data_IF_463640963956
#
_entry.id   IF_463640963956
#
_cell.length_a   1.000
_cell.length_b   1.000
_cell.length_c   1.000
_cell.angle_alpha   90.00
_cell.angle_beta   90.00
_cell.angle_gamma   90.00
#
_symmetry.space_group_name_H-M   'P 1'
#
loop_
_entity.id
_entity.type
_entity.pdbx_description
1 polymer ?
#
# COMPACT_ATOMS: atom_id res chain seq x y z
N UNK A 1 -36.56 -30.17 35.96
CA UNK A 1 -35.24 -29.61 36.53
C UNK A 1 -34.06 -30.38 35.90
N UNK A 2 -33.93 -29.75 34.95
CA UNK A 2 -32.63 -29.21 33.81
C UNK A 2 -31.53 -28.68 34.13
N UNK A 3 -30.74 -28.60 34.30
CA UNK A 3 -29.38 -28.34 34.47
C UNK A 3 -28.80 -28.21 33.17
N UNK A 4 -28.84 -27.42 32.51
CA UNK A 4 -28.06 -27.20 31.18
C UNK A 4 -26.70 -26.17 31.62
N UNK A 5 -25.69 -26.80 32.40
CA UNK A 5 -24.63 -25.98 32.64
C UNK A 5 -24.25 -25.78 31.43
N UNK A 6 -23.99 -24.32 30.88
CA UNK A 6 -23.23 -23.89 30.10
C UNK A 6 -21.74 -23.45 30.32
N UNK A 7 -20.58 -24.42 30.09
CA UNK A 7 -19.39 -24.22 30.60
C UNK A 7 -18.66 -23.19 29.58
N UNK A 8 -18.02 -22.19 29.85
CA UNK A 8 -17.10 -21.34 29.42
C UNK A 8 -17.97 -20.05 28.61
N UNK A 9 -18.87 -19.40 29.28
CA UNK A 9 -18.78 -18.11 28.85
C UNK A 9 -17.37 -17.26 29.32
N UNK A 10 -16.87 -16.85 28.42
CA UNK A 10 -15.60 -15.96 29.01
C UNK A 10 -16.31 -14.83 28.96
N UNK A 11 -16.19 -13.76 30.37
CA UNK A 11 -16.00 -12.26 30.36
C UNK A 11 -15.83 -11.98 29.17
N UNK A 12 -17.01 -10.78 28.32
CA UNK A 12 -16.12 -10.21 27.13
C UNK A 12 -15.52 -9.21 27.46
N UNK A 13 -13.82 -9.48 26.22
CA UNK A 13 -12.92 -8.72 27.65
C UNK A 13 -13.00 -7.22 26.45
N UNK A 14 -14.06 -6.90 25.80
CA UNK A 14 -14.78 -5.42 25.19
C UNK A 14 -14.52 -4.58 26.33
N UNK A 15 -13.92 -3.51 26.85
CA UNK A 15 -14.42 -2.60 27.75
C UNK A 15 -15.71 -2.16 27.16
N UNK A 16 -16.77 -1.36 28.52
CA UNK A 16 -17.89 -1.19 28.21
C UNK A 16 -17.76 0.66 27.96
N UNK A 17 -18.13 1.28 26.59
CA UNK A 17 -17.86 2.58 26.38
C UNK A 17 -17.04 2.72 25.31
N UNK A 18 -16.57 1.81 24.36
CA UNK A 18 -15.73 1.47 23.20
C UNK A 18 -16.86 2.04 22.10
N UNK A 19 -16.91 2.58 21.14
CA UNK A 19 -17.85 2.15 19.92
C UNK A 19 -17.47 0.99 18.98
N UNK A 20 -18.90 0.23 19.05
CA UNK A 20 -18.50 -1.02 18.15
C UNK A 20 -17.59 -2.12 18.35
N UNK A 21 -17.91 -3.13 18.67
CA UNK A 21 -17.26 -4.14 18.75
C UNK A 21 -16.42 -4.52 17.06
N UNK A 22 -15.76 -4.93 17.29
CA UNK A 22 -15.40 -5.70 15.63
C UNK A 22 -15.86 -6.99 15.99
N UNK A 23 -17.12 -7.03 14.88
CA UNK A 23 -17.81 -8.06 14.99
C UNK A 23 -18.55 -8.07 13.36
N UNK A 24 -17.94 -8.15 12.27
CA UNK A 24 -18.71 -8.04 10.96
C UNK A 24 -17.35 -9.00 10.47
N UNK A 25 -18.61 -9.85 9.63
CA UNK A 25 -17.45 -11.00 8.70
C UNK A 25 -16.89 -10.36 7.35
N UNK A 26 -15.87 -9.24 7.91
CA UNK A 26 -14.84 -8.60 6.66
C UNK A 26 -13.59 -8.28 7.20
N UNK A 27 -12.80 -7.76 6.43
CA UNK A 27 -11.37 -7.24 6.61
C UNK A 27 -11.31 -6.32 6.87
N UNK A 28 -12.87 -5.16 7.31
CA UNK A 28 -12.70 -4.00 6.99
C UNK A 28 -12.27 -3.58 8.62
N UNK A 29 -11.38 -2.62 8.87
CA UNK A 29 -11.15 -1.84 9.91
C UNK A 29 -12.12 -1.43 10.48
N UNK A 30 -12.40 -1.04 11.91
CA UNK A 30 -13.28 -0.30 12.68
C UNK A 30 -13.11 0.77 12.65
N UNK A 31 -14.19 1.61 12.27
CA UNK A 31 -14.37 3.15 11.51
C UNK A 31 -13.29 4.17 13.08
N UNK A 32 -13.84 3.79 14.34
CA UNK A 32 -13.14 4.45 15.03
C UNK A 32 -11.56 4.55 15.35
N UNK A 33 -11.40 2.87 14.38
CA UNK A 33 -9.86 3.00 14.67
C UNK A 33 -9.35 3.71 13.38
N UNK A 34 -9.76 3.69 12.12
CA UNK A 34 -9.79 4.52 10.94
C UNK A 34 -9.22 6.10 11.38
N UNK A 35 -10.25 6.50 12.24
CA UNK A 35 -10.33 7.46 12.70
C UNK A 35 -8.78 7.75 13.80
N UNK A 36 -8.82 7.48 14.60
CA UNK A 36 -7.58 7.12 15.04
C UNK A 36 -6.23 7.45 14.63
N UNK A 37 -6.02 6.39 13.76
CA UNK A 37 -4.94 6.40 12.72
C UNK A 37 -4.78 7.74 11.93
N UNK A 38 -5.92 8.22 11.69
CA UNK A 38 -5.89 9.02 10.71
C UNK A 38 -5.45 10.54 11.58
N UNK A 39 -6.31 10.84 12.84
CA UNK A 39 -5.43 11.52 14.00
C UNK A 39 -4.11 11.47 14.35
N UNK A 40 -3.46 10.15 13.89
CA UNK A 40 -2.26 10.38 13.85
C UNK A 40 -1.11 10.66 12.92
N UNK A 41 -2.04 10.91 11.47
CA UNK A 41 -1.21 11.13 10.57
C UNK A 41 -0.95 9.63 9.55
N UNK A 42 -1.78 9.02 10.14
CA UNK A 42 -1.41 7.29 9.41
C UNK A 42 -2.59 6.79 8.84
N UNK A 43 -2.30 6.85 7.13
CA UNK A 43 -2.87 6.17 6.07
C UNK A 43 -2.89 4.60 5.93
N UNK A 44 -4.01 3.80 5.72
CA UNK A 44 -3.27 2.67 5.79
C UNK A 44 -4.11 2.37 4.04
N UNK A 45 -3.04 1.62 3.41
CA UNK A 45 -3.10 1.26 2.13
C UNK A 45 -3.62 -0.39 2.41
N UNK A 46 -4.90 -0.92 1.52
CA UNK A 46 -4.71 -2.58 1.98
C UNK A 46 -5.84 -2.94 0.95
N UNK A 47 -5.57 -4.41 0.50
CA UNK A 47 -6.11 -5.40 0.42
C UNK A 47 -6.23 -4.66 -1.96
N UNK A 48 -7.04 -4.99 -2.42
CA UNK A 48 -6.99 -4.52 -3.63
C UNK A 48 -6.99 -3.34 -4.09
N UNK A 49 -6.43 -2.60 -4.39
CA UNK A 49 -6.05 -1.22 -5.22
C UNK A 49 -6.93 -0.91 -6.03
N UNK A 50 -8.45 -0.39 -5.56
CA UNK A 50 -9.46 -0.23 -7.29
C UNK A 50 -9.18 1.80 -6.90
N UNK A 51 -10.39 1.99 -7.99
CA UNK A 51 -10.50 3.67 -8.10
C UNK A 51 -11.24 4.16 -6.91
N UNK A 52 -12.16 3.12 -6.33
CA UNK A 52 -12.46 3.80 -5.33
C UNK A 52 -11.62 4.22 -4.14
N UNK A 53 -11.01 2.84 -3.73
CA UNK A 53 -10.16 2.90 -2.69
C UNK A 53 -9.17 4.11 -2.82
N UNK A 54 -8.59 4.25 -3.77
CA UNK A 54 -7.52 5.07 -4.46
C UNK A 54 -7.81 6.74 -4.32
N UNK A 55 -9.33 7.01 -4.42
CA UNK A 55 -10.00 7.97 -4.15
C UNK A 55 -10.00 8.54 -2.68
N UNK A 56 -10.25 7.52 -1.58
CA UNK A 56 -10.28 7.72 -0.55
C UNK A 56 -9.18 7.68 0.20
N UNK A 57 -7.79 7.14 -0.29
CA UNK A 57 -6.45 7.73 0.26
C UNK A 57 -6.03 8.86 0.15
N UNK A 58 -6.48 9.29 -1.42
CA UNK A 58 -5.87 10.34 -2.29
C UNK A 58 -7.27 11.62 -1.18
N UNK A 59 -7.95 11.58 -1.06
CA UNK A 59 -8.87 12.75 -0.06
C UNK A 59 -8.52 12.66 1.67
N UNK A 60 -7.64 11.66 2.08
CA UNK A 60 -7.55 11.20 2.92
C UNK A 60 -5.61 12.38 2.94
N UNK A 61 -5.12 11.93 2.48
CA UNK A 61 -3.63 12.15 1.85
C UNK A 61 -3.82 14.20 1.94
N UNK A 62 -4.71 14.38 0.85
CA UNK A 62 -5.25 16.12 0.79
C UNK A 62 -5.48 16.96 2.17
N UNK A 63 -6.03 16.17 3.11
CA UNK A 63 -6.65 16.70 4.23
C UNK A 63 -5.73 16.72 4.85
N UNK A 64 -4.68 15.68 5.11
CA UNK A 64 -3.66 15.76 5.91
C UNK A 64 -2.40 16.81 5.65
N UNK A 65 -2.65 16.81 4.27
CA UNK A 65 -1.56 17.91 3.60
C UNK A 65 -1.84 19.55 3.93
N UNK A 66 -2.83 19.78 3.76
CA UNK A 66 -4.15 20.89 4.31
C UNK A 66 -3.83 21.44 5.44
N UNK A 67 -3.66 20.04 6.98
CA UNK A 67 -3.71 20.18 7.97
C UNK A 67 -2.25 20.73 8.79
N UNK A 68 -1.49 20.47 7.54
CA UNK A 68 0.02 21.05 7.85
C UNK A 68 1.22 20.39 7.17
N UNK A 69 2.27 20.66 7.70
CA UNK A 69 3.60 19.94 7.16
C UNK A 69 4.33 18.84 7.33
N UNK A 70 3.55 18.15 8.48
CA UNK A 70 4.45 17.09 9.17
C UNK A 70 4.30 16.09 8.37
N UNK A 71 4.79 14.73 8.42
CA UNK A 71 5.15 13.42 7.58
C UNK A 71 3.99 12.98 8.14
N UNK A 72 3.29 12.53 7.09
CA UNK A 72 2.55 11.63 6.96
C UNK A 72 2.87 10.39 6.74
N UNK A 73 2.60 8.79 7.90
CA UNK A 73 2.44 7.71 7.55
C UNK A 73 1.97 6.84 6.80
N UNK A 74 2.18 6.22 5.55
CA UNK A 74 1.61 5.37 4.85
C UNK A 74 1.83 3.79 5.08
N UNK A 75 1.19 3.29 5.21
CA UNK A 75 1.07 1.63 5.67
C UNK A 75 0.69 1.09 4.61
N UNK A 76 1.57 -0.16 4.07
CA UNK A 76 1.23 -0.98 2.68
C UNK A 76 0.84 -1.95 2.95
N UNK A 77 -0.21 -2.95 2.89
CA UNK A 77 -0.57 -4.35 2.71
C UNK A 77 -1.11 -4.43 1.99
N UNK A 78 -0.93 -4.49 0.71
CA UNK A 78 -1.64 -4.70 -0.78
C UNK A 78 -0.92 -5.76 -1.75
N UNK A 79 -1.24 -6.65 -2.59
CA UNK A 79 -0.48 -7.38 -3.33
C UNK A 79 -0.23 -6.80 -4.83
N UNK A 80 -0.90 -5.73 -4.95
CA UNK A 80 -1.46 -4.73 -6.29
C UNK A 80 -2.98 -4.40 -6.36
N UNK A 81 -3.14 -4.39 -7.72
CA UNK A 81 -4.46 -3.40 -8.17
C UNK A 81 -4.44 -2.68 -9.65
N UNK A 82 -5.61 -1.85 -9.62
CA UNK A 82 -5.59 -1.23 -10.98
C UNK A 82 -3.98 0.45 -10.68
N UNK A 83 -3.28 0.03 -12.12
CA UNK A 83 -2.82 0.75 -12.54
C UNK A 83 -2.71 2.26 -12.36
N UNK A 84 -4.08 3.10 -12.78
CA UNK A 84 -4.30 4.38 -13.01
C UNK A 84 -4.94 4.87 -11.08
N UNK A 85 -5.44 3.92 -10.93
CA UNK A 85 -5.61 3.90 -9.03
C UNK A 85 -3.99 4.19 -8.24
N UNK A 86 -3.59 3.36 -8.49
CA UNK A 86 -1.96 3.85 -8.02
C UNK A 86 -1.43 5.23 -8.71
N UNK A 87 -1.27 5.65 -9.88
CA UNK A 87 -1.33 6.42 -10.62
C UNK A 87 -1.57 7.54 -9.95
N UNK A 88 -2.78 8.00 -9.90
CA UNK A 88 -3.77 8.78 -9.06
C UNK A 88 -3.49 9.60 -7.36
N UNK A 89 -2.83 8.27 -6.87
CA UNK A 89 -2.46 8.49 -5.33
C UNK A 89 -1.19 9.06 -5.68
N UNK A 90 0.05 8.68 -6.49
CA UNK A 90 1.38 9.23 -6.58
C UNK A 90 1.00 10.39 -7.04
N UNK A 91 0.17 10.86 -7.91
CA UNK A 91 -0.03 12.47 -8.79
C UNK A 91 -0.24 13.28 -7.29
N UNK A 92 -1.30 12.80 -6.40
CA UNK A 92 -1.44 13.45 -4.88
C UNK A 92 0.01 13.64 -4.20
N UNK A 93 0.49 12.63 -3.93
CA UNK A 93 1.78 12.76 -2.86
C UNK A 93 2.96 13.47 -3.99
N UNK A 94 2.85 12.98 -5.07
CA UNK A 94 4.22 14.48 -5.92
C UNK A 94 3.13 16.14 -5.76
N UNK A 95 2.52 16.51 -5.43
CA UNK A 95 1.73 17.61 -5.19
C UNK A 95 1.56 17.90 -3.95
N UNK A 96 1.51 17.29 -3.16
CA UNK A 96 1.93 17.34 -1.27
C UNK A 96 3.12 17.78 -1.15
N UNK A 97 2.82 19.02 -0.27
CA UNK A 97 4.12 20.14 0.81
C UNK A 97 4.44 18.95 1.99
N UNK A 98 3.18 17.93 2.71
CA UNK A 98 3.64 17.14 3.82
C UNK A 98 4.33 15.70 3.13
N UNK A 99 5.77 15.51 3.87
CA UNK A 99 6.22 14.23 2.77
C UNK A 99 5.75 13.17 3.71
N UNK A 100 5.56 12.17 2.68
CA UNK A 100 5.20 10.86 2.47
C UNK A 100 6.08 9.93 3.10
N UNK A 101 6.02 9.43 4.22
CA UNK A 101 6.91 7.94 4.59
C UNK A 101 6.09 6.76 4.68
N UNK A 102 6.40 5.56 3.95
CA UNK A 102 5.68 4.80 3.03
C UNK A 102 6.31 3.51 4.32
N UNK A 103 5.50 2.38 4.89
CA UNK A 103 6.29 1.42 5.72
C UNK A 103 5.22 -0.06 4.84
N UNK A 104 5.65 -0.52 4.53
CA UNK A 104 5.40 -2.29 4.42
C UNK A 104 5.33 -2.75 5.21
N UNK A 105 3.67 -3.33 5.69
CA UNK A 105 3.67 -3.82 7.03
C UNK A 105 3.53 -5.19 6.71
N UNK A 106 3.15 -5.83 5.27
CA UNK A 106 3.08 -7.14 5.26
C UNK A 106 3.77 -7.44 3.55
N UNK A 107 2.98 -6.90 2.79
CA UNK A 107 3.17 -7.28 1.08
C UNK A 107 2.97 -5.69 0.30
N UNK A 108 3.74 -5.65 -0.85
CA UNK A 108 3.84 -4.59 -1.54
C UNK A 108 4.32 -5.79 -2.91
N UNK A 109 2.81 -5.31 -4.16
CA UNK A 109 3.06 -5.54 -5.02
C UNK A 109 2.63 -4.96 -6.57
N UNK A 110 2.93 -4.96 -7.41
CA UNK A 110 2.17 -4.78 -8.86
C UNK A 110 2.09 -2.84 -8.59
N UNK A 111 0.98 -2.57 -8.94
CA UNK A 111 0.56 -1.14 -9.08
C UNK A 111 0.95 -0.36 -7.78
N UNK A 112 1.10 -1.15 -6.33
CA UNK A 112 1.37 -0.52 -5.52
C UNK A 112 2.94 -0.22 -4.98
N UNK A 113 4.17 -0.48 -6.02
CA UNK A 113 5.04 -0.09 -5.87
C UNK A 113 4.97 1.34 -6.83
N UNK A 114 4.09 1.48 -7.43
CA UNK A 114 4.49 3.04 -7.80
C UNK A 114 3.92 3.67 -6.50
N UNK A 115 3.43 3.50 -5.38
CA UNK A 115 2.98 4.28 -4.45
C UNK A 115 3.95 4.35 -3.67
N UNK A 116 4.88 3.23 -3.71
CA UNK A 116 5.89 2.68 -2.71
C UNK A 116 7.00 3.88 -3.14
N UNK A 117 7.29 3.92 -4.49
CA UNK A 117 8.81 4.68 -5.03
C UNK A 117 8.03 5.69 -5.17
N UNK A 118 6.80 6.38 -4.63
CA UNK A 118 6.39 7.56 -4.59
C UNK A 118 7.13 8.68 -3.35
N UNK A 119 6.81 7.52 -2.04
CA UNK A 119 7.20 7.79 -0.93
C UNK A 119 8.09 8.83 -0.60
N UNK A 120 8.85 9.45 0.18
CA UNK A 120 10.13 10.27 0.22
C UNK A 120 11.09 9.26 1.20
N UNK A 121 10.66 8.25 2.34
CA UNK A 121 11.33 7.36 2.78
C UNK A 121 10.34 6.09 2.94
N UNK A 122 11.18 4.94 2.89
CA UNK A 122 10.76 3.67 2.42
C UNK A 122 10.81 2.85 3.20
N UNK A 123 10.35 2.17 4.05
CA UNK A 123 10.55 1.35 4.88
C UNK A 123 10.03 -0.22 5.17
N UNK A 124 9.98 -1.21 5.58
CA UNK A 124 9.25 -2.35 5.83
C UNK A 124 9.57 -2.82 6.83
N UNK A 125 8.18 -3.91 7.29
CA UNK A 125 8.77 -4.55 8.40
C UNK A 125 9.31 -5.87 7.98
N UNK A 126 10.13 -6.86 8.59
CA UNK A 126 11.59 -8.20 8.82
C UNK A 126 10.54 -8.73 7.59
N UNK A 127 9.43 -9.27 7.79
CA UNK A 127 8.61 -10.25 7.15
C UNK A 127 7.79 -9.78 6.32
N UNK A 128 8.02 -8.96 5.88
CA UNK A 128 7.39 -7.91 4.35
C UNK A 128 7.76 -8.74 2.90
N UNK A 129 6.31 -8.54 2.27
CA UNK A 129 7.22 -9.83 0.83
C UNK A 129 6.74 -8.44 0.36
N UNK A 130 7.63 -8.31 -1.25
CA UNK A 130 7.59 -7.61 -2.20
C UNK A 130 7.21 -8.48 -3.51
N UNK A 131 6.39 -8.44 -3.97
CA UNK A 131 6.15 -8.66 -5.63
C UNK A 131 6.23 -7.48 -6.82
N UNK A 132 7.63 -7.71 -7.31
CA UNK A 132 7.81 -7.23 -8.73
C UNK A 132 7.06 -7.68 -10.01
N UNK A 133 5.83 -7.56 -9.97
CA UNK A 133 4.41 -8.00 -11.04
C UNK A 133 3.76 -6.93 -12.15
N UNK A 134 3.28 -7.00 -13.30
CA UNK A 134 3.45 -5.98 -14.20
C UNK A 134 1.83 -5.47 -13.23
N UNK A 135 1.73 -4.13 -12.97
CA UNK A 135 0.16 -3.81 -12.76
C UNK A 135 -0.72 -4.82 -13.61
N UNK A 136 -1.51 -4.77 -12.92
CA UNK A 136 -3.27 -5.28 -13.96
C UNK A 136 -3.70 -4.09 -13.95
N UNK A 137 -4.51 -3.92 -15.58
CA UNK A 137 -5.60 -3.06 -15.98
C UNK A 137 -7.59 -3.64 -15.35
N UNK A 138 -7.95 -2.21 -15.35
CA UNK A 138 -8.99 -2.71 -15.19
C UNK A 138 -9.64 -3.36 -16.39
N UNK A 139 -10.73 -4.49 -16.85
CA UNK A 139 -11.10 -5.00 -17.79
C UNK A 139 -11.69 -3.76 -18.53
N UNK A 140 -11.04 -3.95 -19.92
CA UNK A 140 -12.10 -2.78 -20.88
C UNK A 140 -12.43 -3.45 -21.93
N UNK A 141 -14.10 -3.29 -22.21
CA UNK A 141 -14.96 -3.73 -22.97
C UNK A 141 -15.29 -2.78 -23.36
N UNK A 142 -15.14 -2.74 -24.91
CA UNK A 142 -15.79 -1.69 -26.05
C UNK A 142 -15.52 -1.88 -27.72
N UNK A 143 -15.35 -0.97 -28.53
CA UNK A 143 -14.82 -1.11 -29.83
C UNK A 143 -12.87 -1.40 -29.89
N UNK A 144 -12.75 -2.36 -30.94
CA UNK A 144 -11.36 -2.58 -31.19
C UNK A 144 -11.08 -1.05 -30.65
N UNK A 145 -11.10 0.21 -31.58
CA UNK A 145 -10.32 1.22 -31.21
C UNK A 145 -10.42 1.78 -30.20
N UNK A 146 -11.10 1.64 -28.87
CA UNK A 146 -11.38 1.96 -27.72
C UNK A 146 -10.53 0.97 -26.77
N UNK A 147 -10.30 -0.19 -27.00
CA UNK A 147 -9.45 -1.53 -26.39
C UNK A 147 -8.16 -0.99 -27.00
N UNK A 148 -7.81 -1.05 -28.27
CA UNK A 148 -6.20 -0.20 -28.27
C UNK A 148 -5.77 0.79 -27.97
N UNK A 149 -6.68 1.70 -27.72
CA UNK A 149 -6.14 3.49 -27.07
C UNK A 149 -6.32 2.96 -25.44
N UNK A 150 -6.90 2.46 -25.03
CA UNK A 150 -6.89 1.96 -23.83
C UNK A 150 -5.36 1.37 -23.26
N UNK A 151 -5.05 0.13 -23.85
CA UNK A 151 -3.52 -0.70 -24.26
C UNK A 151 -2.32 0.02 -24.64
N UNK A 152 -2.64 1.28 -25.26
CA UNK A 152 -1.76 2.36 -25.42
C UNK A 152 -1.53 3.41 -24.46
N UNK A 153 -2.55 3.46 -23.72
CA UNK A 153 -2.64 4.43 -22.30
C UNK A 153 -1.75 3.12 -21.60
N UNK A 154 -2.24 2.32 -21.27
CA UNK A 154 -1.45 1.28 -20.18
C UNK A 154 0.06 1.57 -19.98
N UNK A 155 0.38 1.05 -21.58
CA UNK A 155 1.65 0.90 -21.72
C UNK A 155 2.60 2.27 -21.74
N UNK A 156 1.77 3.23 -21.63
CA UNK A 156 2.38 4.68 -21.37
C UNK A 156 2.60 4.51 -19.64
N UNK A 157 1.40 4.73 -19.27
CA UNK A 157 1.74 4.25 -17.70
C UNK A 157 2.16 3.21 -16.83
N UNK A 158 2.82 2.17 -17.74
CA UNK A 158 3.51 1.00 -16.95
C UNK A 158 4.83 1.64 -17.62
N UNK A 159 5.51 2.45 -18.32
CA UNK A 159 6.75 3.00 -18.81
C UNK A 159 6.70 3.89 -17.74
N UNK A 160 5.78 4.94 -17.16
CA UNK A 160 6.21 5.73 -16.11
C UNK A 160 6.55 5.29 -14.81
N UNK A 161 6.17 4.29 -14.51
CA UNK A 161 6.09 3.12 -13.24
C UNK A 161 7.70 2.69 -12.94
N UNK A 162 7.66 2.07 -14.65
CA UNK A 162 9.35 1.82 -14.91
C UNK A 162 10.28 2.62 -14.52
N UNK A 163 9.81 3.77 -14.89
CA UNK A 163 11.13 4.97 -14.76
C UNK A 163 11.36 5.27 -12.99
N UNK A 164 10.38 5.31 -12.41
CA UNK A 164 10.12 5.89 -11.20
C UNK A 164 10.78 4.69 -10.27
N UNK A 165 10.54 3.60 -10.59
CA UNK A 165 11.10 2.32 -10.24
C UNK A 165 12.32 2.38 -10.61
N UNK A 166 13.70 2.59 -11.59
CA UNK A 166 14.42 2.75 -11.83
C UNK A 166 15.21 3.74 -11.34
N UNK A 167 14.64 5.30 -11.69
CA UNK A 167 15.04 6.05 -10.53
C UNK A 167 15.07 5.54 -8.65
N UNK A 168 14.65 4.96 -8.24
CA UNK A 168 14.28 5.03 -6.60
C UNK A 168 15.57 3.68 -6.34
N UNK A 169 15.23 2.87 -7.08
CA UNK A 169 16.02 1.91 -6.85
C UNK A 169 17.35 1.42 -7.49
N UNK A 170 17.78 2.42 -8.37
CA UNK A 170 19.40 2.73 -9.07
C UNK A 170 19.89 1.16 -9.95
N UNK A 171 18.40 0.69 -10.03
CA UNK A 171 18.22 -0.64 -11.19
C UNK A 171 18.45 0.22 -12.70
N UNK A 172 18.86 -0.62 -13.73
CA UNK A 172 18.30 -0.38 -14.97
C UNK A 172 17.23 -0.41 -15.34
N UNK A 173 16.40 0.39 -16.02
CA UNK A 173 15.17 -0.06 -16.63
C UNK A 173 14.91 -0.94 -16.87
N UNK A 174 15.85 -1.63 -18.42
CA UNK A 174 15.68 -3.05 -18.50
C UNK A 174 15.76 -3.83 -17.69
N UNK A 175 16.51 -3.63 -16.49
CA UNK A 175 16.32 -4.98 -15.06
C UNK A 175 14.94 -4.58 -14.76
N UNK A 176 14.33 -3.95 -14.43
CA UNK A 176 12.92 -3.55 -13.53
C UNK A 176 12.12 -3.97 -14.60
N UNK A 177 11.94 -3.79 -15.89
CA UNK A 177 10.84 -4.60 -17.23
C UNK A 177 11.29 -6.22 -16.76
N UNK A 178 12.39 -6.52 -16.91
CA UNK A 178 12.31 -8.18 -16.89
C UNK A 178 12.08 -8.72 -15.72
N UNK A 179 12.10 -7.63 -14.06
CA UNK A 179 11.75 -8.42 -13.33
C UNK A 179 9.90 -7.72 -12.95
N UNK A 180 9.51 -7.43 -13.86
CA UNK A 180 8.36 -7.21 -13.73
C UNK A 180 7.50 -8.40 -14.24
N UNK A 181 8.11 -8.50 -15.33
CA UNK A 181 7.68 -9.35 -16.70
C UNK A 181 7.59 -10.80 -15.76
N UNK A 182 8.85 -11.07 -15.06
CA UNK A 182 9.18 -12.30 -14.51
C UNK A 182 8.22 -12.88 -13.65
N UNK A 183 7.48 -11.48 -12.54
CA UNK A 183 7.06 -11.65 -11.34
C UNK A 183 7.74 -11.99 -10.32
N UNK A 184 8.88 -11.27 -10.22
CA UNK A 184 10.14 -11.45 -8.75
C UNK A 184 9.91 -11.39 -7.92
N UNK A 185 9.88 -12.16 -6.65
CA UNK A 185 9.37 -11.82 -5.30
C UNK A 185 10.77 -11.57 -4.32
N UNK A 186 10.89 -10.58 -3.67
CA UNK A 186 12.06 -9.70 -2.97
C UNK A 186 11.10 -10.67 -1.48
N UNK A 187 12.11 -10.89 -0.26
CA UNK A 187 11.70 -10.29 0.87
C UNK A 187 12.05 -9.11 1.03
N UNK A 188 11.86 -8.47 2.39
CA UNK A 188 12.92 -7.25 3.10
C UNK A 188 14.35 -7.30 2.79
N UNK A 189 15.05 -7.52 2.96
CA UNK A 189 16.36 -7.44 3.27
C UNK A 189 16.35 -7.06 1.31
N UNK A 190 16.24 -8.44 0.71
CA UNK A 190 16.52 -8.34 -0.83
C UNK A 190 16.02 -6.63 -1.00
N UNK A 191 14.88 -6.20 -0.66
CA UNK A 191 14.04 -5.48 -1.19
C UNK A 191 14.84 -4.10 -0.66
N UNK A 192 15.93 -4.21 0.04
CA UNK A 192 16.44 -3.01 1.08
C UNK A 192 17.60 -3.24 -0.38
N UNK A 193 18.07 -4.34 -0.59
CA UNK A 193 19.39 -4.09 -1.48
C UNK A 193 19.34 -4.43 -2.92
N UNK A 194 18.40 -4.37 -3.04
CA UNK A 194 17.46 -4.37 -4.66
C UNK A 194 17.35 -2.44 -4.66
N UNK A 195 17.26 -1.87 -3.91
CA UNK A 195 16.88 -0.23 -3.33
C UNK A 195 15.56 0.07 -3.28
N UNK A 196 14.45 -0.79 -3.16
CA UNK A 196 13.13 -0.58 -3.13
C UNK A 196 12.68 0.21 -2.48
N UNK A 197 13.35 -0.56 -0.59
CA UNK A 197 13.19 0.45 0.61
C UNK A 197 14.36 0.82 0.96
N UNK A 198 14.57 1.28 2.15
CA UNK A 198 15.50 2.47 2.42
C UNK A 198 16.07 1.58 3.86
N UNK A 199 14.98 1.03 4.57
CA UNK A 199 15.40 0.23 5.69
C UNK A 199 14.76 -0.79 5.84
N UNK A 200 14.66 -1.53 6.92
CA UNK A 200 14.26 -2.64 7.62
C UNK A 200 13.83 -2.21 8.77
N UNK A 201 12.73 -2.09 9.27
CA UNK A 201 12.00 -1.69 10.75
C UNK A 201 12.61 -2.52 11.31
N UNK A 202 13.33 -2.13 12.72
CA UNK A 202 14.02 -2.73 13.87
C UNK A 202 15.47 -3.08 13.92
N UNK A 203 15.93 -2.91 12.45
CA UNK A 203 17.39 -3.98 12.02
C UNK A 203 18.46 -2.93 13.43
N UNK A 204 18.02 -1.21 13.50
CA UNK A 204 19.10 -1.00 13.84
C UNK A 204 18.88 -1.42 15.49
N UNK A 205 18.13 -1.86 15.83
CA UNK A 205 18.04 -2.37 17.48
C UNK A 205 19.15 -3.35 17.62
N UNK A 206 19.55 -4.38 16.60
CA UNK A 206 20.19 -5.43 16.95
C UNK A 206 21.86 -4.89 16.05
N UNK A 207 22.74 -4.44 17.21
CA UNK A 207 23.47 -4.19 16.64
C UNK A 207 24.75 -5.39 16.25
N UNK A 208 25.74 -5.58 15.61
CA UNK A 208 26.07 -6.89 15.17
C UNK A 208 26.61 -7.74 16.13
N UNK A 209 26.45 -8.70 16.15
CA UNK A 209 26.88 -9.91 16.66
C UNK A 209 27.72 -9.81 16.52
#
# INVERSE_FOLDING_TARGET
>A
MDLRHDPMRFPDPWPPGLPGRPGGNGPEMPGWLEERLFDQRIVMVRGTLTGQVATGIAAALLTLDAAGPAPVQMHLASSGGELGAALSIVDVMDSMNAPVHAVVTSEAGGAVLAVLAAAEQRSAYRHARFKLAEPRTAGVTGTADEVAAAAGQHLRELEEVVLRLAAVTGQTRSRIEDDLSAGRSLSAAEARDYGLIDAVVGDEKRGPS
#
